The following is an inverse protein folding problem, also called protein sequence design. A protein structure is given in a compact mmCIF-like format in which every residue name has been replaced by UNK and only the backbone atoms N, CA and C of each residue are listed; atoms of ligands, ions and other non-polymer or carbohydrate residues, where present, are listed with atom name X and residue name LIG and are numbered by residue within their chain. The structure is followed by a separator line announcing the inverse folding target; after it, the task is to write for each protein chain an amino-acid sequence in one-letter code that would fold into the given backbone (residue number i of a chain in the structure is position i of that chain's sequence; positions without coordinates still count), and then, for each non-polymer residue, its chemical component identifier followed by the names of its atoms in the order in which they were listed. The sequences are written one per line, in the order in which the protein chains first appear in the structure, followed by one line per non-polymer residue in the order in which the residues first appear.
data_IF_869692765785
#
_entry.id   IF_869692765785
#
_cell.length_a   1.000
_cell.length_b   1.000
_cell.length_c   1.000
_cell.angle_alpha   90.00
_cell.angle_beta   90.00
_cell.angle_gamma   90.00
#
_symmetry.space_group_name_H-M   'P 1'
#
loop_
_entity.id
_entity.type
_entity.pdbx_description
1 polymer ?
#
# COMPACT_ATOMS: atom_id res chain seq x y z
N UNK A 1 -23.37 -14.91 16.55
CA UNK A 1 -22.63 -15.20 17.91
C UNK A 1 -21.38 -16.68 17.24
N UNK A 2 -20.78 -16.98 18.38
CA UNK A 2 -19.18 -17.39 18.15
C UNK A 2 -19.43 -18.86 17.43
N UNK A 3 -18.50 -18.75 16.09
CA UNK A 3 -17.83 -20.28 15.63
C UNK A 3 -16.01 -20.10 14.79
N UNK A 4 -15.17 -20.11 14.56
CA UNK A 4 -14.63 -21.30 15.54
C UNK A 4 -13.59 -20.66 16.55
N UNK A 5 -12.65 -21.19 17.36
CA UNK A 5 -12.73 -22.79 17.37
C UNK A 5 -10.80 -22.68 16.88
N UNK A 6 -9.81 -22.60 17.79
CA UNK A 6 -8.67 -23.40 18.01
C UNK A 6 -8.73 -24.55 17.40
N UNK A 7 -7.58 -24.25 16.76
CA UNK A 7 -6.79 -25.92 15.75
C UNK A 7 -5.26 -25.46 15.53
N UNK A 8 -4.38 -25.79 16.47
CA UNK A 8 -2.84 -25.29 16.55
C UNK A 8 -2.78 -27.07 15.70
N UNK A 9 -2.30 -26.83 14.74
CA UNK A 9 -1.60 -27.70 13.62
C UNK A 9 -0.18 -27.55 13.90
N UNK A 10 0.73 -28.39 14.01
CA UNK A 10 2.35 -28.49 14.03
C UNK A 10 2.35 -29.15 13.03
N UNK A 11 3.95 -28.71 11.82
CA UNK A 11 3.96 -29.22 11.13
C UNK A 11 5.41 -28.88 11.63
N UNK A 12 6.82 -29.49 11.83
CA UNK A 12 7.74 -29.78 12.73
C UNK A 12 8.56 -30.62 11.68
N UNK A 13 9.36 -29.45 11.33
CA UNK A 13 10.81 -30.53 10.42
C UNK A 13 10.71 -30.64 9.04
N UNK A 14 11.79 -29.89 7.87
CA UNK A 14 11.43 -29.63 6.76
C UNK A 14 12.82 -29.46 6.24
N UNK A 15 13.41 -28.79 6.54
CA UNK A 15 14.92 -28.31 5.61
C UNK A 15 14.72 -27.25 4.49
N UNK A 16 14.93 -26.20 4.85
CA UNK A 16 15.56 -25.52 4.21
C UNK A 16 15.50 -23.99 4.85
N UNK A 17 17.02 -23.95 4.63
CA UNK A 17 17.00 -22.07 5.99
C UNK A 17 17.18 -21.14 4.56
N UNK A 18 15.95 -20.72 4.20
CA UNK A 18 15.18 -19.52 3.88
C UNK A 18 15.77 -18.35 4.81
N UNK A 19 16.03 -17.68 4.36
CA UNK A 19 16.26 -16.27 5.34
C UNK A 19 15.21 -15.50 4.47
N UNK A 20 14.03 -15.56 5.19
CA UNK A 20 13.73 -14.62 5.29
C UNK A 20 13.87 -13.16 5.88
N UNK A 21 14.08 -12.44 5.20
CA UNK A 21 14.99 -11.21 5.76
C UNK A 21 13.08 -10.57 6.49
N UNK A 22 13.15 -10.66 7.26
CA UNK A 22 12.33 -9.27 8.41
C UNK A 22 12.84 -8.29 8.61
N UNK A 23 13.11 -7.19 7.50
CA UNK A 23 13.74 -5.96 7.78
C UNK A 23 12.38 -4.84 8.31
N UNK A 24 12.13 -5.11 9.59
CA UNK A 24 11.49 -4.33 10.50
C UNK A 24 12.52 -3.23 11.22
N UNK A 25 13.25 -2.49 10.41
CA UNK A 25 13.62 -1.33 10.40
C UNK A 25 12.73 0.21 10.56
N UNK A 26 13.12 0.85 10.70
CA UNK A 26 12.06 2.30 10.33
C UNK A 26 11.85 2.15 8.94
N UNK A 27 10.37 2.49 8.70
CA UNK A 27 9.78 2.78 7.40
C UNK A 27 10.55 4.00 6.44
N UNK A 28 12.27 3.64 5.92
CA UNK A 28 12.38 4.54 5.11
C UNK A 28 11.03 4.46 4.29
N UNK A 29 10.33 5.70 3.25
CA UNK A 29 9.44 5.54 2.95
C UNK A 29 9.34 4.88 1.47
N UNK A 30 8.93 3.73 1.83
CA UNK A 30 8.90 2.89 0.40
C UNK A 30 8.71 3.54 -0.98
N UNK A 31 9.81 3.96 -1.91
CA UNK A 31 9.72 4.54 -3.05
C UNK A 31 9.00 3.27 -4.39
N UNK A 32 8.19 3.37 -3.91
CA UNK A 32 7.09 2.45 -4.67
C UNK A 32 7.42 2.18 -6.30
N UNK A 33 7.80 1.82 -6.99
CA UNK A 33 8.31 2.34 -8.55
C UNK A 33 7.30 2.56 -8.79
N UNK A 34 6.49 3.35 -9.68
CA UNK A 34 5.71 3.60 -10.68
C UNK A 34 6.15 2.81 -12.16
N UNK A 35 5.07 2.04 -12.90
CA UNK A 35 5.49 1.57 -14.13
C UNK A 35 5.17 2.61 -15.20
N UNK A 36 5.84 2.92 -16.41
CA UNK A 36 5.73 3.77 -17.55
C UNK A 36 4.46 4.16 -17.94
N UNK A 37 3.54 3.03 -17.78
CA UNK A 37 1.87 3.85 -18.21
C UNK A 37 1.48 4.21 -17.24
N UNK A 38 1.53 4.49 -15.84
CA UNK A 38 1.08 5.40 -14.79
C UNK A 38 1.62 6.62 -14.58
N UNK A 39 2.51 6.81 -15.46
CA UNK A 39 3.13 8.31 -15.32
C UNK A 39 1.94 9.25 -15.55
N UNK A 40 2.14 10.57 -14.58
CA UNK A 40 1.34 11.03 -14.37
C UNK A 40 -0.38 10.55 -14.22
N UNK A 41 -0.53 9.49 -13.33
CA UNK A 41 -1.61 9.10 -12.60
C UNK A 41 -1.85 9.63 -11.13
N UNK A 42 -2.78 9.71 -11.06
CA UNK A 42 -3.34 9.80 -9.22
C UNK A 42 -4.18 8.91 -8.66
N UNK A 43 -3.88 8.16 -7.65
CA UNK A 43 -4.97 7.21 -7.47
C UNK A 43 -4.79 7.59 -5.58
N UNK A 44 -5.79 6.91 -5.00
CA UNK A 44 -6.26 6.95 -3.70
C UNK A 44 -5.72 6.15 -2.78
N UNK A 45 -4.53 6.03 -2.31
CA UNK A 45 -3.77 5.86 -1.09
C UNK A 45 -4.67 5.28 0.39
N UNK A 46 -5.11 6.20 0.41
CA UNK A 46 -5.92 6.55 2.18
C UNK A 46 -7.13 7.30 1.95
N UNK A 47 -8.21 7.48 2.95
CA UNK A 47 -9.33 8.22 2.79
C UNK A 47 -8.66 9.81 2.82
N UNK A 48 -7.58 10.31 3.12
CA UNK A 48 -7.26 11.50 3.38
C UNK A 48 -5.95 11.50 2.65
N UNK A 49 -5.11 10.81 2.01
CA UNK A 49 -3.88 10.88 0.86
C UNK A 49 -4.22 10.39 -0.38
N UNK A 50 -3.25 10.92 -1.41
CA UNK A 50 -3.15 10.62 -2.81
C UNK A 50 -1.91 10.31 -2.94
N UNK A 51 -1.76 9.30 -3.93
CA UNK A 51 -0.53 8.60 -4.59
C UNK A 51 -0.54 9.21 -6.05
N UNK A 52 0.93 9.87 -6.79
CA UNK A 52 1.18 10.50 -7.87
C UNK A 52 2.01 9.83 -8.41
N UNK A 53 1.99 9.36 -9.37
CA UNK A 53 3.01 8.46 -10.04
C UNK A 53 3.90 9.66 -10.84
N UNK A 54 5.09 9.96 -10.74
CA UNK A 54 5.96 11.44 -11.10
C UNK A 54 7.39 10.59 -10.90
N UNK A 55 7.87 11.10 -12.31
CA UNK A 55 9.73 10.29 -12.46
C UNK A 55 9.76 9.23 -11.93
N UNK A 56 8.59 8.10 -12.45
CA UNK A 56 8.68 6.52 -12.54
C UNK A 56 8.65 6.40 -10.94
N UNK A 57 8.05 7.28 -9.65
CA UNK A 57 8.03 7.04 -8.67
C UNK A 57 6.55 7.29 -8.09
N UNK A 58 5.77 6.29 -7.01
CA UNK A 58 5.23 7.04 -6.25
C UNK A 58 5.20 8.12 -4.99
N UNK A 59 4.51 9.28 -5.39
CA UNK A 59 4.74 10.21 -3.96
C UNK A 59 3.70 10.26 -3.35
N UNK A 60 3.77 9.74 -2.30
CA UNK A 60 2.11 10.49 -1.22
C UNK A 60 1.79 11.78 -1.03
N UNK A 61 0.61 12.42 -1.06
CA UNK A 61 0.19 13.79 -0.70
C UNK A 61 -0.72 13.66 0.18
N UNK A 62 -0.87 14.31 0.98
CA UNK A 62 -1.84 14.05 2.07
C UNK A 62 -3.14 15.73 1.30
N UNK A 63 -4.20 15.20 1.79
CA UNK A 63 -5.08 15.76 0.89
C UNK A 63 -5.46 17.09 2.34
N UNK A 64 -5.91 18.18 2.20
CA UNK A 64 -6.15 19.21 2.46
C UNK A 64 -6.96 19.04 4.10
N UNK A 65 -6.96 19.73 5.32
CA UNK A 65 -7.95 19.28 6.08
C UNK A 65 -9.00 19.81 6.37
N UNK A 66 -9.85 18.62 6.42
CA UNK A 66 -11.63 18.66 5.91
C UNK A 66 -12.16 18.24 4.80
N UNK A 67 -10.92 17.99 4.02
CA UNK A 67 -11.20 17.30 2.48
C UNK A 67 -11.25 15.98 2.58
N UNK A 68 -11.06 14.81 1.55
CA UNK A 68 -11.30 13.42 1.35
C UNK A 68 -10.72 12.92 0.56
N UNK A 69 -10.18 12.13 0.19
CA UNK A 69 -9.74 11.62 -1.05
C UNK A 69 -10.75 11.16 -2.14
N UNK A 70 -11.23 11.41 -3.08
CA UNK A 70 -12.11 10.72 -3.96
C UNK A 70 -11.79 10.10 -5.66
N UNK A 71 -12.20 9.55 -6.14
CA UNK A 71 -12.05 8.97 -7.50
C UNK A 71 -13.38 9.82 -8.57
N UNK A 72 -13.36 10.11 -9.72
CA UNK A 72 -14.30 10.28 -10.75
C UNK A 72 -14.41 8.85 -11.77
N UNK A 73 -15.29 8.97 -12.20
CA UNK A 73 -15.87 8.23 -13.25
C UNK A 73 -15.01 7.62 -14.35
N UNK A 74 -13.80 8.42 -14.25
CA UNK A 74 -12.34 8.25 -15.50
C UNK A 74 -11.34 7.54 -14.55
N UNK A 75 -11.44 7.31 -13.61
CA UNK A 75 -10.49 6.85 -12.70
C UNK A 75 -9.48 7.59 -12.05
N UNK A 76 -9.63 9.02 -12.05
CA UNK A 76 -8.51 9.56 -11.91
C UNK A 76 -8.98 10.20 -9.90
N UNK A 77 -8.13 10.27 -8.99
CA UNK A 77 -8.15 11.01 -7.69
C UNK A 77 -7.78 12.07 -7.70
N UNK A 78 -8.66 12.63 -6.51
CA UNK A 78 -8.57 13.72 -6.25
C UNK A 78 -9.16 14.32 -4.87
N UNK A 79 -8.42 15.48 -4.01
CA UNK A 79 -9.14 16.26 -3.34
C UNK A 79 -10.70 16.65 -3.11
N UNK A 80 -11.74 16.17 -2.08
CA UNK A 80 -12.95 16.73 -2.16
C UNK A 80 -13.32 17.00 -0.57
#
# INVERSE_FOLDING_TARGET
MFILRKSCVAIVLGTAAVLTAVPGGPAAAEELPCPAHDLGETVIWDWTHLAICDDGRWTVRACAPGTTARQDDSGHAFCA
#
